data_IF_077829617849
#
_entry.id   IF_077829617849
#
_cell.length_a   1.000
_cell.length_b   1.000
_cell.length_c   1.000
_cell.angle_alpha   90.00
_cell.angle_beta   90.00
_cell.angle_gamma   90.00
#
_symmetry.space_group_name_H-M   'P 1'
#
loop_
_entity.id
_entity.type
_entity.pdbx_description
1 polymer ?
#
# COMPACT_ATOMS: atom_id res chain seq x y z
N UNK A 1 -23.91 -59.50 18.21
CA UNK A 1 -22.66 -57.92 18.83
C UNK A 1 -21.97 -57.69 18.07
N UNK A 2 -21.96 -57.10 16.63
CA UNK A 2 -22.01 -55.52 17.14
C UNK A 2 -20.91 -54.69 17.58
N UNK A 3 -19.49 -55.38 16.70
CA UNK A 3 -18.56 -54.42 17.18
C UNK A 3 -17.00 -54.64 16.12
N UNK A 4 -17.57 -54.55 14.66
CA UNK A 4 -15.86 -54.67 13.77
C UNK A 4 -16.88 -53.68 12.37
N UNK A 5 -17.43 -52.90 12.54
CA UNK A 5 -17.82 -51.82 11.18
C UNK A 5 -17.84 -50.44 11.50
N UNK A 6 -17.21 -49.91 12.72
CA UNK A 6 -16.88 -48.42 12.87
C UNK A 6 -16.00 -47.91 12.16
N UNK A 7 -15.04 -48.53 12.94
CA UNK A 7 -12.96 -47.97 12.56
C UNK A 7 -12.81 -47.88 11.60
N UNK A 8 -13.08 -48.61 9.98
CA UNK A 8 -13.12 -48.12 8.55
C UNK A 8 -13.68 -46.91 7.89
N UNK A 9 -14.48 -46.23 8.96
CA UNK A 9 -14.83 -45.16 8.53
C UNK A 9 -14.55 -43.27 8.97
N UNK A 10 -13.87 -43.66 10.15
CA UNK A 10 -13.28 -43.08 11.14
C UNK A 10 -11.49 -42.44 10.44
N UNK A 11 -10.90 -43.66 9.73
CA UNK A 11 -9.57 -43.15 9.36
C UNK A 11 -9.73 -43.07 8.01
N UNK A 12 -10.55 -42.90 6.61
CA UNK A 12 -11.06 -41.98 5.59
C UNK A 12 -11.15 -40.47 5.95
N UNK A 13 -12.08 -40.20 7.48
CA UNK A 13 -12.53 -38.79 7.04
C UNK A 13 -11.32 -38.01 7.84
N UNK A 14 -10.09 -38.37 8.23
CA UNK A 14 -9.49 -37.81 8.67
C UNK A 14 -8.21 -38.15 8.00
N UNK A 15 -8.37 -38.55 6.89
CA UNK A 15 -7.10 -38.39 5.38
C UNK A 15 -7.69 -37.25 4.33
N UNK A 16 -9.12 -36.94 4.38
CA UNK A 16 -9.73 -35.70 3.76
C UNK A 16 -9.19 -34.26 4.19
N UNK A 17 -9.42 -34.61 5.45
CA UNK A 17 -8.67 -33.18 6.32
C UNK A 17 -7.26 -32.45 6.35
N UNK A 18 -6.50 -33.72 5.88
CA UNK A 18 -5.15 -33.24 5.96
C UNK A 18 -4.41 -32.50 4.34
N UNK A 19 -5.45 -32.51 3.72
CA UNK A 19 -4.95 -32.10 2.04
C UNK A 19 -5.45 -30.76 1.56
N UNK A 20 -5.90 -30.14 2.10
CA UNK A 20 -6.73 -28.75 2.20
C UNK A 20 -5.61 -27.58 2.86
N UNK A 21 -4.46 -27.84 2.87
CA UNK A 21 -3.23 -26.71 2.33
C UNK A 21 -3.29 -26.98 1.59
N UNK A 22 -4.32 -25.83 0.63
CA UNK A 22 -4.67 -25.44 -0.49
C UNK A 22 -2.98 -24.48 -0.62
N UNK A 23 -2.16 -25.29 -0.93
CA UNK A 23 -0.91 -24.44 -1.37
C UNK A 23 -1.20 -23.26 -2.76
N UNK A 24 -2.32 -22.15 -2.14
CA UNK A 24 -2.96 -21.22 -3.00
C UNK A 24 -1.27 -20.85 -3.97
N UNK A 25 -1.10 -21.02 -4.96
CA UNK A 25 -0.22 -20.31 -5.65
C UNK A 25 1.01 -19.22 -5.56
N UNK A 26 1.84 -19.26 -5.42
CA UNK A 26 2.52 -17.89 -5.32
C UNK A 26 2.97 -16.85 -6.73
N UNK A 27 1.39 -16.54 -6.74
CA UNK A 27 0.90 -15.23 -8.13
C UNK A 27 0.96 -13.97 -7.15
N UNK A 28 2.36 -13.10 -8.14
CA UNK A 28 2.52 -12.19 -8.12
C UNK A 28 1.32 -11.16 -8.67
N UNK A 29 0.72 -10.90 -7.86
CA UNK A 29 -0.36 -9.80 -8.34
C UNK A 29 -0.11 -8.51 -9.26
N UNK A 30 0.56 -8.70 -10.44
CA UNK A 30 0.34 -7.56 -10.96
C UNK A 30 -0.52 -7.18 -11.95
N UNK A 31 -0.61 -5.46 -11.88
CA UNK A 31 -1.16 -4.87 -13.19
C UNK A 31 -0.75 -4.71 -14.16
N UNK A 32 -0.87 -5.52 -15.05
CA UNK A 32 -0.75 -6.12 -16.90
C UNK A 32 -0.43 -4.64 -17.38
N UNK A 33 -1.28 -3.46 -17.60
CA UNK A 33 -1.81 -2.21 -18.13
C UNK A 33 -0.92 -1.21 -17.56
N UNK A 34 -0.68 -1.43 -16.28
CA UNK A 34 0.28 0.16 -15.87
C UNK A 34 1.23 -0.57 -14.54
N UNK A 35 2.25 0.63 -14.71
CA UNK A 35 3.49 1.01 -14.08
C UNK A 35 3.19 1.81 -12.46
N UNK A 36 3.77 1.53 -11.17
CA UNK A 36 3.26 1.98 -10.13
C UNK A 36 4.69 2.82 -9.93
N UNK A 37 4.71 4.11 -9.30
CA UNK A 37 5.96 4.46 -8.79
C UNK A 37 5.90 5.30 -7.27
N UNK A 38 6.50 5.55 -6.24
CA UNK A 38 6.49 6.37 -5.39
C UNK A 38 7.35 7.25 -5.57
N UNK A 39 7.17 8.72 -5.32
CA UNK A 39 7.65 9.98 -5.22
C UNK A 39 7.36 10.84 -4.17
N UNK A 40 8.08 11.75 -4.06
CA UNK A 40 8.02 13.12 -2.63
C UNK A 40 9.23 13.68 -2.97
N UNK A 41 9.80 14.80 -2.04
CA UNK A 41 10.55 15.80 -2.22
C UNK A 41 11.88 14.72 -2.39
N UNK A 42 11.92 13.91 -2.07
CA UNK A 42 13.37 12.99 -2.03
C UNK A 42 13.61 12.14 -3.23
N UNK A 43 12.88 12.65 -4.30
CA UNK A 43 12.36 11.77 -5.78
C UNK A 43 12.83 12.77 -6.47
N UNK A 44 11.98 14.16 -6.24
CA UNK A 44 11.88 15.03 -7.57
C UNK A 44 10.64 15.40 -7.78
N UNK A 45 9.71 14.84 -7.42
CA UNK A 45 7.92 14.61 -7.79
C UNK A 45 7.48 13.54 -9.32
N UNK A 46 7.74 14.61 -10.29
CA UNK A 46 7.31 14.03 -11.46
C UNK A 46 8.52 13.19 -12.07
N UNK A 47 9.77 13.96 -11.18
CA UNK A 47 11.21 13.39 -11.76
C UNK A 47 11.23 11.55 -11.19
N UNK A 48 10.46 11.36 -10.72
CA UNK A 48 10.61 9.51 -10.34
C UNK A 48 9.84 8.85 -11.38
N UNK A 49 9.23 9.08 -12.10
CA UNK A 49 8.36 8.45 -13.68
C UNK A 49 9.92 8.21 -14.23
N UNK A 50 9.94 6.68 -14.76
CA UNK A 50 11.40 6.12 -15.90
C UNK A 50 12.30 5.76 -14.99
N UNK A 51 12.07 6.43 -13.73
CA UNK A 51 13.86 5.70 -12.80
C UNK A 51 13.06 4.25 -11.97
N UNK A 52 13.61 3.54 -12.05
CA UNK A 52 13.36 2.07 -11.89
C UNK A 52 14.01 2.36 -10.23
N UNK A 53 14.66 2.49 -9.39
CA UNK A 53 15.17 3.24 -7.82
C UNK A 53 13.38 3.81 -7.20
N UNK A 54 12.48 4.33 -8.20
CA UNK A 54 10.79 4.59 -7.23
C UNK A 54 10.05 3.92 -7.62
N UNK A 55 10.48 3.15 -9.04
CA UNK A 55 9.38 2.02 -9.68
C UNK A 55 8.93 0.67 -8.91
N UNK A 56 7.82 0.89 -8.50
CA UNK A 56 7.33 -0.57 -7.31
C UNK A 56 7.55 -1.70 -8.42
N UNK A 57 7.65 -2.61 -7.27
CA UNK A 57 7.59 -4.22 -7.24
C UNK A 57 6.63 -4.73 -7.25
N UNK A 58 6.20 -5.31 -8.27
CA UNK A 58 4.45 -6.15 -8.03
C UNK A 58 5.30 -7.80 -7.05
N UNK A 59 4.65 -7.52 -6.22
CA UNK A 59 4.61 -8.67 -5.22
C UNK A 59 3.43 -10.27 -4.82
N UNK A 60 3.60 -11.15 -4.57
CA UNK A 60 2.66 -11.84 -4.36
C UNK A 60 2.17 -11.76 -2.45
N UNK A 61 1.15 -11.97 -2.26
CA UNK A 61 0.65 -11.97 -1.24
C UNK A 61 1.32 -12.89 0.14
N UNK A 62 1.80 -13.80 -0.19
CA UNK A 62 3.35 -14.79 0.35
C UNK A 62 4.36 -14.13 0.88
N UNK A 63 5.06 -12.91 -0.06
CA UNK A 63 5.82 -12.07 -0.25
C UNK A 63 5.78 -11.99 1.57
N UNK A 64 7.74 -12.12 2.09
CA UNK A 64 7.53 -12.10 3.64
C UNK A 64 7.46 -10.83 3.63
N UNK A 65 7.89 -9.97 2.80
CA UNK A 65 8.30 -8.52 3.36
C UNK A 65 6.94 -7.56 3.58
N UNK A 66 5.90 -8.17 3.02
CA UNK A 66 4.39 -7.76 3.26
C UNK A 66 3.59 -8.27 4.93
N UNK A 67 4.31 -9.50 5.33
CA UNK A 67 4.03 -10.44 6.06
C UNK A 67 3.03 -9.93 7.39
N UNK A 68 3.79 -8.55 7.58
CA UNK A 68 2.64 -7.76 8.73
C UNK A 68 1.18 -7.26 8.62
N UNK A 69 1.24 -7.11 7.50
CA UNK A 69 0.19 -6.27 6.53
C UNK A 69 -1.04 -7.86 5.47
N UNK A 70 -0.55 -8.90 6.09
CA UNK A 70 -1.18 -9.85 5.05
C UNK A 70 -2.95 -9.96 5.27
N UNK A 71 -3.13 -9.70 6.13
CA UNK A 71 -4.43 -9.92 7.24
C UNK A 71 -5.73 -9.20 5.99
N UNK A 72 -4.77 -7.40 6.00
CA UNK A 72 -5.88 -6.37 5.49
C UNK A 72 -5.22 -6.28 3.92
N UNK A 73 -4.21 -7.11 3.80
CA UNK A 73 -4.50 -7.39 2.17
C UNK A 73 -4.97 -8.10 1.34
N UNK A 74 -5.77 -9.43 2.29
CA UNK A 74 -6.29 -10.13 1.93
C UNK A 74 -7.56 -10.23 0.56
N UNK A 75 -7.35 -10.24 -0.08
CA UNK A 75 -8.20 -10.21 -1.62
C UNK A 75 -7.76 -9.24 -2.30
N UNK A 76 -6.48 -8.54 -2.46
CA UNK A 76 -5.82 -8.19 -3.03
C UNK A 76 -5.74 -8.80 -4.67
N UNK A 77 -6.24 -7.60 -5.39
CA UNK A 77 -6.37 -7.87 -6.94
C UNK A 77 -4.63 -7.79 -7.13
N UNK A 78 -4.25 -6.19 -7.10
CA UNK A 78 -2.95 -6.05 -7.41
C UNK A 78 -2.25 -5.35 -5.98
N UNK A 79 -0.98 -5.97 -5.99
CA UNK A 79 0.01 -5.51 -4.69
C UNK A 79 1.08 -5.14 -5.04
N UNK A 80 2.04 -4.08 -4.69
CA UNK A 80 3.32 -3.42 -5.27
C UNK A 80 4.12 -3.18 -3.92
N UNK A 81 5.40 -2.95 -3.72
CA UNK A 81 6.22 -2.69 -3.33
C UNK A 81 7.21 -1.52 -3.51
N UNK A 82 7.99 -0.91 -2.83
CA UNK A 82 8.99 -0.19 -3.36
C UNK A 82 10.14 -0.19 -1.69
N UNK A 83 10.96 -1.01 -1.55
CA UNK A 83 12.09 -1.08 -0.78
C UNK A 83 12.83 0.13 -0.62
N UNK A 84 13.50 0.34 1.13
CA UNK A 84 14.54 0.91 1.33
C UNK A 84 14.64 2.58 0.82
N UNK A 85 13.09 2.76 1.27
CA UNK A 85 12.74 4.40 0.97
C UNK A 85 13.15 4.98 2.21
N UNK A 86 14.32 6.38 2.08
CA UNK A 86 14.96 7.16 2.88
C UNK A 86 13.53 8.32 3.12
N UNK A 87 13.90 8.34 4.01
CA UNK A 87 13.14 9.72 4.31
C UNK A 87 13.26 10.52 5.26
N UNK A 88 14.15 11.85 5.61
CA UNK A 88 13.90 12.44 6.52
C UNK A 88 13.33 13.28 6.63
N UNK A 89 13.80 14.25 8.10
CA UNK A 89 12.78 14.91 8.35
C UNK A 89 13.19 16.16 8.46
N UNK A 90 14.24 16.54 7.63
CA UNK A 90 14.90 17.60 7.38
C UNK A 90 15.76 17.82 5.95
N UNK A 91 15.36 19.37 5.42
CA UNK A 91 16.62 19.66 4.22
C UNK A 91 15.73 19.91 3.22
N UNK A 92 13.89 19.55 3.25
CA UNK A 92 13.74 20.26 2.06
C UNK A 92 13.35 21.90 1.50
N UNK A 93 13.21 22.40 2.55
CA UNK A 93 13.34 24.21 2.70
C UNK A 93 12.17 24.60 2.76
N UNK A 94 11.12 23.93 2.89
CA UNK A 94 9.55 23.76 3.19
C UNK A 94 9.03 22.55 4.16
N UNK A 95 7.54 23.26 4.83
CA UNK A 95 6.69 22.47 5.89
C UNK A 95 5.43 21.89 5.26
N UNK A 96 5.27 20.90 5.70
CA UNK A 96 4.14 19.86 5.32
C UNK A 96 3.12 20.34 6.26
N UNK A 97 2.30 20.32 6.29
CA UNK A 97 1.15 20.13 7.48
C UNK A 97 0.23 18.88 7.13
N UNK A 98 0.18 17.87 8.69
CA UNK A 98 -1.02 17.16 8.43
C UNK A 98 -1.85 17.63 9.81
N UNK A 99 -2.76 16.16 10.31
CA UNK A 99 -3.57 16.28 11.32
C UNK A 99 -3.86 15.42 12.10
N UNK A 100 -3.37 15.60 13.55
CA UNK A 100 -3.27 14.21 14.43
C UNK A 100 -4.38 14.67 15.12
N UNK A 101 -5.07 13.90 16.01
CA UNK A 101 -6.11 14.01 16.69
C UNK A 101 -7.01 15.52 16.74
N UNK A 102 -7.56 16.01 15.59
CA UNK A 102 -8.12 17.29 14.97
C UNK A 102 -7.03 18.39 15.40
N UNK A 103 -5.97 18.17 15.42
CA UNK A 103 -4.77 19.57 15.79
C UNK A 103 -3.73 19.67 14.25
N UNK A 104 -3.95 20.61 13.62
CA UNK A 104 -2.52 20.37 13.08
C UNK A 104 -1.57 20.85 13.14
N UNK A 105 -0.51 19.94 12.44
CA UNK A 105 0.78 19.63 13.19
C UNK A 105 1.28 19.81 11.85
N UNK A 106 2.82 20.37 11.92
CA UNK A 106 4.00 20.66 10.62
C UNK A 106 5.26 19.52 11.04
N UNK A 107 5.86 19.39 9.69
CA UNK A 107 7.21 18.71 9.31
C UNK A 107 7.59 19.08 8.28
N UNK A 108 8.67 18.81 8.00
CA UNK A 108 9.52 19.10 6.61
C UNK A 108 9.26 18.54 5.67
N UNK A 109 8.85 18.66 4.45
CA UNK A 109 8.39 18.60 3.39
C UNK A 109 9.47 17.38 2.72
N UNK A 110 10.53 16.68 3.21
CA UNK A 110 10.76 15.55 3.08
C UNK A 110 10.14 14.28 3.62
N UNK A 111 9.41 14.28 4.15
CA UNK A 111 8.28 13.55 4.83
C UNK A 111 6.81 13.08 4.46
N UNK A 112 6.96 14.31 2.94
CA UNK A 112 5.96 14.13 2.18
C UNK A 112 6.00 13.45 1.34
N UNK A 113 5.07 12.26 0.90
CA UNK A 113 5.04 11.42 -0.84
C UNK A 113 3.61 11.50 -1.21
N UNK A 114 4.00 10.76 -2.24
CA UNK A 114 2.58 10.33 -3.36
C UNK A 114 3.40 9.32 -3.91
N UNK A 115 1.80 8.33 -4.43
CA UNK A 115 2.16 7.39 -5.38
C UNK A 115 1.63 7.85 -6.66
N UNK A 116 2.80 7.46 -7.94
CA UNK A 116 2.23 7.34 -9.66
C UNK A 116 1.81 6.68 -9.95
N UNK A 117 0.94 6.40 -10.91
CA UNK A 117 0.10 5.37 -11.89
C UNK A 117 0.29 5.86 -13.37
N UNK A 118 1.24 4.92 -14.18
CA UNK A 118 1.57 5.28 -15.09
C UNK A 118 1.09 4.48 -16.17
N UNK A 119 0.29 4.61 -17.43
CA UNK A 119 0.39 3.53 -18.16
C UNK A 119 1.71 3.04 -18.86
N UNK A 120 1.42 1.52 -18.88
CA UNK A 120 3.02 0.76 -19.51
C UNK A 120 2.97 1.12 -20.85
N UNK A 121 4.13 1.82 -20.80
CA UNK A 121 4.97 2.82 -22.07
C UNK A 121 5.02 4.06 -22.81
N UNK A 122 3.60 4.84 -21.53
CA UNK A 122 4.04 6.29 -21.09
C UNK A 122 5.21 6.72 -20.30
N UNK A 123 5.35 8.20 -20.55
CA UNK A 123 6.10 8.36 -19.79
C UNK A 123 5.75 9.89 -18.92
N UNK A 124 4.13 10.12 -18.97
CA UNK A 124 3.51 10.51 -17.86
C UNK A 124 2.53 10.20 -17.03
N UNK A 125 2.74 10.61 -16.12
CA UNK A 125 1.59 9.67 -14.79
C UNK A 125 0.15 9.73 -15.15
N UNK A 126 -0.79 9.09 -15.26
CA UNK A 126 -2.19 9.24 -15.67
C UNK A 126 -2.48 9.88 -14.27
N UNK A 127 -2.17 9.56 -13.42
CA UNK A 127 -2.62 9.85 -12.10
C UNK A 127 -1.35 9.95 -10.67
N UNK A 128 -2.15 10.71 -10.21
CA UNK A 128 -1.19 11.32 -8.56
C UNK A 128 -2.13 10.51 -7.65
N UNK A 129 -1.22 10.54 -6.31
CA UNK A 129 -2.29 9.28 -5.30
C UNK A 129 -1.47 10.12 -3.85
N UNK A 130 -1.90 10.90 -2.90
CA UNK A 130 -3.34 11.25 -2.61
C UNK A 130 -3.89 12.07 -3.65
N UNK A 131 -5.07 12.49 -4.91
CA UNK A 131 -5.45 12.99 -5.45
C UNK A 131 -7.13 12.79 -5.46
N UNK A 132 -7.74 13.72 -5.68
CA UNK A 132 -8.97 13.79 -5.69
C UNK A 132 -9.64 12.99 -6.85
N UNK A 133 -8.89 12.63 -8.17
CA UNK A 133 -9.10 11.73 -9.41
C UNK A 133 -8.82 10.54 -9.46
N UNK A 134 -7.91 10.54 -7.86
CA UNK A 134 -7.73 9.01 -7.50
C UNK A 134 -8.44 8.36 -6.85
N UNK A 135 -9.48 9.17 -6.13
CA UNK A 135 -10.51 9.12 -5.48
C UNK A 135 -9.68 8.84 -3.74
N UNK A 136 -10.51 7.62 -3.13
CA UNK A 136 -10.10 7.54 -1.60
C UNK A 136 -8.84 6.21 -1.86
N UNK A 137 -7.66 6.66 -1.05
CA UNK A 137 -7.07 5.73 -0.66
C UNK A 137 -6.36 5.47 0.64
N UNK A 138 -6.98 4.69 1.43
CA UNK A 138 -7.21 3.69 2.52
C UNK A 138 -5.57 3.39 3.29
N UNK A 139 -5.58 4.44 4.75
CA UNK A 139 -4.33 4.06 4.98
C UNK A 139 -4.57 2.69 6.11
N UNK A 140 -3.11 1.97 5.61
CA UNK A 140 -2.98 0.34 5.91
C UNK A 140 -2.07 0.72 7.41
N UNK A 141 -1.16 2.06 7.25
CA UNK A 141 -0.27 2.02 8.43
C UNK A 141 -0.46 3.40 9.20
N UNK A 142 -1.82 3.70 9.71
CA UNK A 142 -1.56 4.73 10.63
C UNK A 142 -1.14 5.53 11.44
N UNK A 143 -0.24 5.19 12.00
CA UNK A 143 0.83 5.16 13.36
C UNK A 143 1.74 5.87 12.16
N UNK A 144 2.46 5.12 11.17
CA UNK A 144 3.55 5.64 10.37
C UNK A 144 2.90 6.59 9.19
N UNK A 145 2.00 6.36 8.60
CA UNK A 145 1.22 7.29 7.63
C UNK A 145 -0.08 7.98 8.01
N UNK A 146 0.12 9.31 7.49
CA UNK A 146 -0.96 10.30 7.47
C UNK A 146 -1.41 10.59 5.97
N UNK A 147 -2.46 10.38 5.19
CA UNK A 147 -3.01 10.95 4.53
C UNK A 147 -4.49 11.68 4.56
N UNK A 148 -3.99 12.84 3.49
CA UNK A 148 -5.24 13.69 3.87
C UNK A 148 -6.82 13.25 3.17
N UNK A 149 -7.63 13.92 3.56
CA UNK A 149 -9.04 13.61 2.98
C UNK A 149 -9.00 14.52 1.91
N UNK A 150 -10.46 14.42 1.26
CA UNK A 150 -10.76 15.06 0.17
C UNK A 150 -11.56 16.39 0.88
N UNK A 151 -11.14 17.20 1.43
CA UNK A 151 -11.87 18.75 1.82
C UNK A 151 -11.36 19.69 0.75
N UNK A 152 -12.23 20.31 0.07
CA UNK A 152 -11.90 21.48 -0.74
C UNK A 152 -11.01 22.91 -0.15
N UNK A 153 -12.04 22.93 1.27
CA UNK A 153 -11.91 23.93 2.01
C UNK A 153 -12.01 23.05 3.76
N UNK A 154 -10.78 22.50 4.18
CA UNK A 154 -11.16 21.55 5.19
C UNK A 154 -11.33 22.66 6.45
N UNK A 155 -11.95 22.51 7.66
CA UNK A 155 -12.00 23.33 8.86
C UNK A 155 -10.51 23.12 9.58
N UNK A 156 -10.02 21.75 9.21
CA UNK A 156 -8.00 21.82 9.99
C UNK A 156 -7.30 20.80 8.98
N UNK A 157 -6.28 21.78 8.68
CA UNK A 157 -5.57 20.78 7.76
C UNK A 157 -5.18 21.22 6.27
N UNK A 158 -4.28 20.55 5.83
CA UNK A 158 -4.56 20.36 3.99
C UNK A 158 -5.48 20.47 3.24
N UNK A 159 -5.62 21.15 2.17
CA UNK A 159 -6.81 21.12 0.86
C UNK A 159 -6.76 19.74 0.65
N UNK A 160 -7.86 19.44 -0.24
CA UNK A 160 -8.13 18.28 -1.00
C UNK A 160 -6.89 17.84 -2.18
N UNK A 161 -5.52 18.16 -2.16
CA UNK A 161 -4.42 17.50 -2.87
C UNK A 161 -3.27 17.89 -1.93
N UNK A 162 -3.31 17.48 -0.68
CA UNK A 162 -2.75 17.44 0.32
C UNK A 162 -1.49 16.41 -0.30
N UNK A 163 -0.47 16.89 0.46
CA UNK A 163 0.42 15.20 0.24
C UNK A 163 0.28 14.24 1.27
N UNK A 164 0.34 12.90 1.04
CA UNK A 164 0.76 11.89 2.57
C UNK A 164 1.68 12.31 3.34
N UNK A 165 1.72 11.93 4.10
CA UNK A 165 2.98 12.49 5.15
C UNK A 165 3.64 11.44 6.16
N UNK A 166 4.54 11.00 6.34
CA UNK A 166 5.34 10.12 6.58
C UNK A 166 5.49 10.64 8.16
N UNK A 167 5.02 9.77 8.97
CA UNK A 167 4.91 10.91 10.60
C UNK A 167 6.54 10.71 11.22
N UNK A 168 7.44 9.65 10.90
CA UNK A 168 8.83 9.60 11.42
C UNK A 168 9.91 9.62 10.18
N UNK A 169 10.90 10.32 10.33
CA UNK A 169 12.13 9.76 9.53
C UNK A 169 12.05 8.52 9.36
N UNK A 170 12.50 7.99 9.09
CA UNK A 170 13.38 6.51 8.91
C UNK A 170 13.39 5.78 7.12
N UNK A 171 13.74 4.74 7.47
CA UNK A 171 14.22 3.76 6.10
C UNK A 171 12.65 2.78 6.43
N UNK A 172 12.05 2.96 5.10
CA UNK A 172 10.57 1.76 4.63
C UNK A 172 10.70 1.16 3.41
N UNK A 173 9.90 0.29 3.65
CA UNK A 173 9.07 -0.46 2.76
C UNK A 173 8.05 0.26 2.45
N UNK A 174 7.49 0.61 1.39
CA UNK A 174 6.16 1.53 0.89
C UNK A 174 5.51 0.13 0.37
N UNK A 175 4.01 0.25 0.39
CA UNK A 175 2.96 -0.42 -0.10
C UNK A 175 2.18 0.18 -0.26
N UNK A 176 1.66 -0.89 -1.78
CA UNK A 176 0.06 0.01 -2.56
C UNK A 176 -0.55 -1.24 -3.15
N UNK A 177 -1.58 -1.41 -2.59
CA UNK A 177 -2.70 -2.54 -2.95
C UNK A 177 -3.62 -1.37 -3.53
N UNK A 178 -4.01 -2.48 -4.49
CA UNK A 178 -6.34 -2.10 -5.39
C UNK A 178 -6.58 -3.74 -4.57
N UNK A 179 -7.83 -3.11 -3.88
CA UNK A 179 -8.48 -4.64 -3.76
C UNK A 179 -10.01 -4.62 -4.08
N UNK A 180 -10.27 -5.78 -4.72
CA UNK A 180 -12.19 -5.93 -4.96
C UNK A 180 -13.15 -5.49 -3.94
N UNK A 181 -14.22 -4.86 -4.26
CA UNK A 181 -15.41 -5.15 -3.18
C UNK A 181 -16.50 -4.75 -3.94
N UNK A 182 -17.62 -5.26 -3.53
CA UNK A 182 -18.98 -5.30 -4.09
C UNK A 182 -18.69 -3.50 -4.82
N UNK A 183 -18.21 -2.99 -4.40
CA UNK A 183 -18.66 -0.72 -4.54
C UNK A 183 -17.77 -1.07 -5.57
N UNK A 184 -16.83 -1.86 -6.02
CA UNK A 184 -15.67 -1.49 -7.12
C UNK A 184 -14.23 -2.07 -6.73
N UNK A 185 -13.18 -1.27 -7.51
CA UNK A 185 -11.85 -1.05 -6.59
C UNK A 185 -11.31 -0.12 -5.80
N UNK A 186 -11.11 -0.99 -4.48
CA UNK A 186 -10.31 0.29 -3.11
C UNK A 186 -9.11 0.30 -3.34
N UNK A 187 -8.33 0.98 -2.81
CA UNK A 187 -7.03 1.56 -3.04
C UNK A 187 -6.18 1.78 -1.41
N UNK A 188 -5.48 0.98 -1.68
CA UNK A 188 -4.27 0.96 -0.24
C UNK A 188 -3.19 1.51 -0.07
N UNK A 189 -2.42 2.06 0.29
CA UNK A 189 -1.83 2.51 0.77
C UNK A 189 -0.82 2.42 2.07
N UNK A 190 0.71 2.12 2.67
CA UNK A 190 0.86 1.95 3.36
C UNK A 190 2.59 1.54 3.54
N UNK A 191 3.16 1.81 4.77
CA UNK A 191 4.15 1.74 5.45
C UNK A 191 5.17 0.44 6.01
N UNK A 192 5.87 -0.28 5.53
CA UNK A 192 6.58 -0.57 6.66
C UNK A 192 7.45 -0.10 6.98
N UNK A 193 8.12 -0.01 8.19
CA UNK A 193 9.37 0.13 9.09
C UNK A 193 10.73 -1.02 9.04
N UNK A 194 11.74 -0.61 8.59
CA UNK A 194 12.92 -1.47 7.95
C UNK A 194 13.96 -1.52 9.26
#
# INVERSE_FOLDING_TARGET
>A
MKKIKVIAIILTLVLTLGSLVACTPDVVLENTEKDYYVTGQFAGWGDAVGKDQFRMTAVSLKDARVAALKADLKGAKYLYILENVVISDTGAGWTAQYVEGGVVKECDGNQTMKWLQVAKGQEAPDWWAQSPESGEIKNLTPDLLWIPGFTETPEVGPDWNGNPVVLKAGTYTVVFAVLESDAGLVKYAGLIAE
#
